data_IF_897532924533
#
_entry.id   IF_897532924533
#
_cell.length_a   1.000
_cell.length_b   1.000
_cell.length_c   1.000
_cell.angle_alpha   90.00
_cell.angle_beta   90.00
_cell.angle_gamma   90.00
#
_symmetry.space_group_name_H-M   'P 1'
#
loop_
_entity.id
_entity.type
_entity.pdbx_description
1 polymer ?
#
# COMPACT_ATOMS: atom_id res chain seq x y z
N UNK A 1 22.97 -7.06 8.06
CA UNK A 1 21.97 -8.38 7.72
C UNK A 1 20.45 -7.97 6.94
N UNK A 2 20.45 -8.55 6.03
CA UNK A 2 19.04 -8.41 5.13
C UNK A 2 17.56 -9.15 5.66
N UNK A 3 16.48 -8.28 5.73
CA UNK A 3 15.33 -9.20 6.50
C UNK A 3 15.51 -10.84 5.56
N UNK A 4 14.71 -11.70 6.37
CA UNK A 4 14.53 -13.07 5.25
C UNK A 4 12.61 -12.17 4.49
N UNK A 5 12.76 -12.36 3.01
CA UNK A 5 12.05 -12.39 2.26
C UNK A 5 11.36 -13.61 1.83
N UNK A 6 9.85 -14.09 1.85
CA UNK A 6 9.40 -15.25 0.89
C UNK A 6 8.58 -14.65 0.11
N UNK A 7 8.23 -15.21 -0.93
CA UNK A 7 7.07 -15.52 -1.81
C UNK A 7 5.65 -16.46 -0.95
N UNK A 8 4.52 -15.56 -1.11
CA UNK A 8 3.66 -16.15 0.12
C UNK A 8 2.67 -15.59 -0.94
N UNK A 9 1.51 -17.04 -0.84
CA UNK A 9 0.39 -17.37 -1.43
C UNK A 9 -1.13 -16.97 -0.71
N UNK A 10 -1.91 -16.21 -0.85
CA UNK A 10 -3.24 -16.17 -0.08
C UNK A 10 -3.74 -17.48 -0.51
N UNK A 11 -3.91 -18.42 0.91
CA UNK A 11 -4.15 -19.52 0.72
C UNK A 11 -6.05 -20.15 1.25
N UNK A 12 -6.40 -18.98 2.03
CA UNK A 12 -7.77 -18.98 2.51
C UNK A 12 -8.25 -17.53 2.43
N UNK A 13 -9.92 -17.76 2.68
CA UNK A 13 -10.73 -16.60 2.47
C UNK A 13 -10.29 -15.24 3.79
N UNK A 14 -9.81 -14.03 3.29
CA UNK A 14 -9.84 -13.11 3.90
C UNK A 14 -10.87 -12.52 4.80
N UNK A 15 -10.75 -13.07 6.02
CA UNK A 15 -12.19 -12.68 6.77
C UNK A 15 -11.32 -12.12 8.33
N UNK A 16 -10.24 -11.56 8.12
CA UNK A 16 -9.40 -11.83 9.48
C UNK A 16 -8.80 -9.89 9.20
N UNK A 17 -9.38 -8.51 10.09
CA UNK A 17 -8.68 -7.74 9.77
C UNK A 17 -7.20 -7.37 9.56
N UNK A 18 -6.61 -8.47 10.70
CA UNK A 18 -5.17 -8.21 10.97
C UNK A 18 -4.24 -8.72 10.15
N UNK A 19 -4.91 -9.72 9.71
CA UNK A 19 -3.82 -10.66 8.61
C UNK A 19 -4.69 -11.62 7.78
N UNK A 20 -3.85 -12.49 7.28
CA UNK A 20 -4.68 -13.60 6.29
C UNK A 20 -3.59 -15.16 6.19
N UNK A 21 -3.88 -15.87 6.08
CA UNK A 21 -3.57 -17.13 5.90
C UNK A 21 -3.15 -17.65 4.58
N UNK A 22 -1.89 -17.37 4.69
CA UNK A 22 -0.80 -18.04 3.20
C UNK A 22 -0.28 -19.18 3.22
N UNK A 23 -0.06 -19.56 1.96
CA UNK A 23 1.30 -20.80 1.94
C UNK A 23 2.58 -20.38 1.27
N UNK A 24 3.56 -20.84 1.55
CA UNK A 24 5.26 -20.00 1.89
C UNK A 24 5.31 -21.29 0.14
N UNK A 25 5.99 -20.14 -0.37
CA UNK A 25 7.01 -21.03 -1.85
C UNK A 25 8.38 -21.66 -1.14
N UNK A 26 8.34 -22.74 -1.69
CA UNK A 26 9.52 -23.71 -1.37
C UNK A 26 10.33 -23.76 -2.49
N UNK A 27 11.50 -22.83 -2.56
CA UNK A 27 12.61 -22.83 -3.90
C UNK A 27 12.90 -23.87 -3.81
N UNK A 28 13.24 -25.16 -3.25
CA UNK A 28 14.08 -26.33 -3.50
C UNK A 28 13.07 -27.41 -4.25
N UNK A 29 12.11 -26.85 -4.41
CA UNK A 29 10.96 -27.69 -4.52
C UNK A 29 10.24 -27.36 -5.74
N UNK A 30 10.66 -26.00 -5.76
CA UNK A 30 9.40 -25.12 -7.10
C UNK A 30 8.23 -24.66 -6.79
N UNK A 31 7.45 -25.35 -5.79
CA UNK A 31 6.24 -25.28 -5.77
C UNK A 31 5.63 -24.44 -4.15
N UNK A 32 4.37 -24.05 -4.12
CA UNK A 32 3.42 -23.70 -2.54
C UNK A 32 3.68 -25.02 -1.91
N UNK A 33 3.71 -24.75 -0.72
CA UNK A 33 3.89 -26.00 0.38
C UNK A 33 2.33 -25.61 0.35
N UNK A 34 1.55 -27.08 0.60
CA UNK A 34 -0.29 -27.12 0.27
C UNK A 34 -0.43 -26.66 2.02
N UNK A 35 -1.97 -25.75 2.03
CA UNK A 35 -2.66 -25.38 2.90
C UNK A 35 -3.65 -26.33 3.10
N UNK A 36 -3.82 -26.90 4.22
CA UNK A 36 -5.33 -27.55 4.52
C UNK A 36 -5.87 -27.47 6.06
N UNK A 37 -6.83 -26.39 5.74
CA UNK A 37 -7.50 -26.29 6.79
C UNK A 37 -8.27 -27.52 7.64
N UNK A 38 -7.48 -27.34 9.32
CA UNK A 38 -8.00 -28.39 10.17
C UNK A 38 -6.60 -29.39 9.68
N UNK A 39 -5.33 -29.35 9.21
CA UNK A 39 -4.66 -30.36 9.12
C UNK A 39 -3.08 -29.66 9.91
N UNK A 40 -2.67 -30.60 10.97
CA UNK A 40 -1.70 -30.42 11.52
C UNK A 40 -0.23 -30.04 10.57
N UNK A 41 -0.04 -30.96 9.64
CA UNK A 41 0.72 -31.12 8.30
C UNK A 41 0.69 -29.85 7.55
N UNK A 42 -0.13 -29.20 7.43
CA UNK A 42 -0.87 -28.25 6.45
C UNK A 42 -1.04 -26.77 6.84
N UNK A 43 -0.58 -26.82 8.18
CA UNK A 43 -1.69 -25.65 8.86
C UNK A 43 -1.79 -24.29 8.35
N UNK A 44 -1.03 -23.88 7.21
CA UNK A 44 -0.90 -22.37 6.50
C UNK A 44 0.13 -21.69 7.61
N UNK A 45 0.04 -20.53 6.57
CA UNK A 45 0.94 -19.51 7.91
C UNK A 45 0.35 -17.99 8.04
N UNK A 46 0.06 -17.74 9.01
CA UNK A 46 -0.60 -16.43 9.28
C UNK A 46 0.22 -15.38 9.08
N UNK A 47 -0.01 -14.60 7.45
CA UNK A 47 0.72 -13.05 7.81
C UNK A 47 -0.37 -12.16 7.88
N UNK A 48 1.09 -11.24 8.57
CA UNK A 48 -0.13 -9.99 9.25
C UNK A 48 0.01 -9.34 7.73
N UNK A 49 -1.25 -8.27 7.56
CA UNK A 49 -1.62 -7.36 6.46
C UNK A 49 -0.63 -5.88 6.65
N UNK A 50 -0.32 -5.02 5.49
CA UNK A 50 0.50 -3.68 6.62
C UNK A 50 -0.51 -3.01 6.81
N UNK A 51 -0.46 -2.34 7.97
CA UNK A 51 -0.83 -1.48 8.92
C UNK A 51 -1.85 -0.41 7.99
N UNK A 52 -1.72 0.03 6.85
CA UNK A 52 -2.42 0.80 6.57
C UNK A 52 -3.68 -0.30 5.11
N UNK A 53 -3.74 -1.35 5.40
CA UNK A 53 -4.30 -2.18 4.67
C UNK A 53 -5.15 -3.45 5.69
N UNK A 54 -5.50 -2.90 6.50
CA UNK A 54 -5.74 -4.08 7.93
C UNK A 54 -7.68 -3.98 7.84
N UNK A 55 -8.25 -4.47 6.87
CA UNK A 55 -9.39 -5.12 7.02
C UNK A 55 -9.99 -6.31 5.61
N UNK A 56 -10.62 -6.78 6.58
CA UNK A 56 -10.86 -8.49 5.79
C UNK A 56 -11.81 -7.60 4.59
N UNK A 57 -11.81 -9.11 3.63
CA UNK A 57 -11.74 -8.67 2.34
C UNK A 57 -11.31 -8.28 1.08
N UNK A 58 -10.00 -7.60 1.70
CA UNK A 58 -9.12 -7.00 0.75
C UNK A 58 -8.16 -8.33 -0.05
N UNK A 59 -7.98 -9.19 0.87
CA UNK A 59 -6.97 -10.30 -0.22
C UNK A 59 -7.64 -11.08 -1.00
N UNK A 60 -7.41 -11.71 -1.91
CA UNK A 60 -8.43 -13.12 -2.73
C UNK A 60 -7.29 -14.10 -2.61
N UNK A 61 -7.72 -15.38 -2.52
CA UNK A 61 -7.09 -16.86 -2.88
C UNK A 61 -6.21 -16.94 -3.65
N UNK A 62 -5.48 -17.81 -3.76
CA UNK A 62 -4.61 -17.45 -5.20
C UNK A 62 -3.37 -16.23 -5.15
N UNK A 63 -3.65 -14.77 -4.79
CA UNK A 63 -2.53 -13.72 -5.24
C UNK A 63 -1.53 -14.15 -4.64
N UNK A 64 -0.48 -13.61 -4.82
CA UNK A 64 0.93 -14.14 -4.47
C UNK A 64 1.53 -12.83 -3.84
N UNK A 65 2.23 -12.36 -2.78
CA UNK A 65 2.07 -11.45 -2.51
C UNK A 65 3.92 -11.53 -1.85
N UNK A 66 4.76 -10.45 -2.18
CA UNK A 66 6.50 -10.58 -1.22
C UNK A 66 5.85 -10.58 0.47
N UNK A 67 6.44 -11.26 1.31
CA UNK A 67 6.45 -11.42 2.65
C UNK A 67 7.46 -10.96 3.18
N UNK A 68 7.84 -10.13 4.08
CA UNK A 68 9.36 -9.97 4.99
C UNK A 68 8.62 -10.85 6.58
N UNK A 69 9.64 -11.37 6.76
CA UNK A 69 10.28 -12.00 8.09
C UNK A 69 11.41 -10.73 8.73
N UNK A 70 11.08 -9.72 9.78
CA UNK A 70 11.39 -8.90 10.54
C UNK A 70 12.59 -9.87 10.86
N UNK A 71 13.56 -9.38 10.97
CA UNK A 71 14.60 -9.62 11.53
C UNK A 71 14.98 -8.75 12.72
N UNK A 72 14.90 -9.80 14.18
CA UNK A 72 15.73 -9.29 15.16
C UNK A 72 16.98 -9.86 15.06
N UNK A 73 17.65 -9.20 15.10
CA UNK A 73 19.50 -9.56 15.76
C UNK A 73 19.24 -9.45 16.89
N UNK A 74 19.23 -10.66 17.61
CA UNK A 74 18.88 -10.75 19.58
C UNK A 74 20.52 -10.62 19.50
N UNK A 75 20.52 -10.66 21.00
CA UNK A 75 22.08 -10.73 21.90
C UNK A 75 22.37 -12.24 22.04
N UNK A 76 21.09 -13.54 21.85
CA UNK A 76 20.98 -14.40 21.51
C UNK A 76 21.53 -15.32 20.37
N UNK A 77 21.75 -14.46 19.18
CA UNK A 77 21.42 -15.10 18.04
C UNK A 77 22.36 -14.68 17.39
N UNK A 78 23.72 -14.88 17.96
CA UNK A 78 25.18 -14.68 17.83
C UNK A 78 25.97 -16.07 16.70
N UNK A 79 25.26 -16.94 16.57
CA UNK A 79 25.94 -18.34 16.07
C UNK A 79 26.04 -18.49 14.54
N UNK A 80 25.59 -17.63 13.71
CA UNK A 80 25.43 -17.85 12.36
C UNK A 80 26.80 -17.75 11.62
N UNK A 81 27.83 -16.65 12.23
CA UNK A 81 29.30 -16.31 11.45
C UNK A 81 30.09 -15.48 12.10
N UNK A 82 30.71 -15.69 13.69
CA UNK A 82 31.87 -15.43 13.79
C UNK A 82 32.65 -14.31 14.01
N UNK A 83 31.99 -13.25 13.65
CA UNK A 83 32.65 -11.86 13.57
C UNK A 83 31.90 -10.71 14.34
N UNK A 84 32.29 -10.08 15.38
CA UNK A 84 31.71 -9.09 16.29
C UNK A 84 31.15 -7.65 15.81
N UNK A 85 30.14 -7.59 15.21
CA UNK A 85 29.46 -6.35 15.28
C UNK A 85 28.62 -5.98 16.78
N UNK A 86 28.85 -4.85 17.48
CA UNK A 86 28.21 -4.12 18.74
C UNK A 86 27.37 -3.52 18.34
N UNK A 87 25.96 -3.25 18.01
CA UNK A 87 25.21 -2.44 17.59
C UNK A 87 24.91 -1.32 19.90
N UNK A 88 24.55 -0.16 19.61
CA UNK A 88 24.76 0.24 21.10
C UNK A 88 23.36 -0.72 22.34
N UNK A 89 23.71 -0.49 23.44
CA UNK A 89 22.99 -1.71 24.47
C UNK A 89 21.64 -0.57 24.48
N UNK A 90 20.17 -1.53 24.65
CA UNK A 90 19.22 -1.03 24.48
C UNK A 90 18.37 -1.65 26.44
N UNK A 91 18.75 -1.08 27.32
CA UNK A 91 18.59 -1.19 28.63
C UNK A 91 17.72 -0.12 29.02
N UNK A 92 17.37 0.62 28.01
CA UNK A 92 16.74 2.04 28.06
C UNK A 92 15.65 1.89 27.02
N UNK A 93 15.35 0.92 26.50
CA UNK A 93 14.40 0.69 25.40
C UNK A 93 13.51 -0.58 25.23
N UNK A 94 11.99 -0.19 25.77
CA UNK A 94 11.23 -1.31 25.47
C UNK A 94 10.80 -1.55 24.30
N UNK A 95 11.45 -0.70 23.36
CA UNK A 95 10.38 -0.26 22.49
C UNK A 95 10.96 -0.83 21.16
N UNK A 96 11.00 -2.14 20.84
CA UNK A 96 11.67 -3.43 19.99
C UNK A 96 10.08 -3.24 19.33
N UNK A 97 9.59 -2.48 19.10
CA UNK A 97 8.55 -1.87 18.05
C UNK A 97 9.16 -2.21 16.74
N UNK A 98 7.98 -2.45 15.46
CA UNK A 98 8.42 -2.84 13.96
C UNK A 98 9.20 -3.90 13.81
N UNK A 99 9.40 -5.00 14.93
CA UNK A 99 10.11 -6.19 14.52
C UNK A 99 9.00 -7.24 14.83
N UNK A 100 8.23 -7.18 14.65
CA UNK A 100 6.81 -8.09 15.06
C UNK A 100 5.30 -7.58 14.16
N UNK A 101 4.40 -8.45 13.11
CA UNK A 101 3.25 -7.50 12.71
C UNK A 101 2.21 -7.29 13.83
N UNK A 102 2.44 -6.62 14.87
CA UNK A 102 1.75 -6.12 16.39
C UNK A 102 1.06 -4.34 16.11
N UNK A 103 0.30 -4.06 16.63
CA UNK A 103 -0.40 -2.75 16.86
C UNK A 103 -0.12 -2.11 17.81
N UNK A 104 -0.06 -1.00 17.74
CA UNK A 104 -0.13 0.01 18.79
C UNK A 104 -0.88 -0.06 19.50
N UNK A 105 -0.50 -0.23 21.02
CA UNK A 105 -1.17 -0.02 22.22
C UNK A 105 -2.19 1.15 22.28
N UNK A 106 -3.15 1.08 23.10
CA UNK A 106 -3.94 2.54 22.49
C UNK A 106 -4.72 2.78 21.64
N UNK A 107 -3.87 2.54 20.46
CA UNK A 107 -4.84 3.14 18.72
C UNK A 107 -3.22 4.35 18.47
N UNK A 108 -2.70 3.40 17.56
CA UNK A 108 -1.68 4.48 16.62
C UNK A 108 -2.03 5.24 16.06
N UNK A 109 -1.59 5.18 14.94
CA UNK A 109 -2.00 5.72 13.41
C UNK A 109 -2.90 4.65 12.76
N UNK A 110 -3.31 5.51 11.49
CA UNK A 110 -4.53 4.46 10.83
C UNK A 110 -3.69 3.07 10.78
N UNK A 111 -4.35 2.07 10.50
CA UNK A 111 -3.89 1.18 10.74
C UNK A 111 -3.29 0.23 12.10
N UNK A 112 -2.95 0.81 13.07
CA UNK A 112 -2.33 0.38 14.23
C UNK A 112 -0.56 0.58 14.34
N UNK A 113 -0.29 1.24 13.20
CA UNK A 113 1.13 1.86 13.26
C UNK A 113 1.74 2.98 14.24
N UNK A 114 3.11 2.96 14.93
CA UNK A 114 3.14 3.62 15.80
C UNK A 114 3.25 5.26 15.00
N UNK A 115 3.26 5.95 15.70
CA UNK A 115 3.19 7.73 15.19
C UNK A 115 4.75 8.26 15.99
N UNK A 116 5.23 7.62 16.63
CA UNK A 116 6.16 8.00 18.16
C UNK A 116 7.30 6.93 18.23
N UNK A 117 8.38 7.01 17.91
CA UNK A 117 8.95 6.30 18.47
C UNK A 117 8.99 5.17 20.01
N UNK A 118 8.46 5.74 20.88
CA UNK A 118 7.92 5.26 22.80
C UNK A 118 6.34 4.82 22.00
N UNK A 119 5.73 4.83 21.21
CA UNK A 119 4.64 4.02 21.28
C UNK A 119 4.84 2.85 22.13
N UNK A 120 4.09 1.88 22.49
CA UNK A 120 4.14 -0.01 23.18
C UNK A 120 3.33 -0.79 21.74
N UNK A 121 3.94 -2.01 20.92
CA UNK A 121 3.36 -2.60 20.12
C UNK A 121 3.10 -3.95 20.63
N UNK A 122 1.50 -4.40 20.95
CA UNK A 122 1.41 -5.73 21.01
C UNK A 122 1.71 -6.59 20.22
N UNK A 123 1.93 -7.84 20.68
CA UNK A 123 2.05 -8.87 19.89
C UNK A 123 0.85 -9.62 19.09
N UNK A 124 0.71 -9.65 17.79
CA UNK A 124 -0.78 -10.16 17.22
C UNK A 124 -0.51 -11.56 17.07
N UNK A 125 -1.44 -12.04 17.17
CA UNK A 125 -1.79 -13.26 17.40
C UNK A 125 -2.84 -13.69 16.64
N UNK A 126 -2.97 -14.88 15.69
CA UNK A 126 -3.81 -15.71 15.07
C UNK A 126 -5.20 -16.41 15.94
N UNK A 127 -6.42 -16.73 15.37
CA UNK A 127 -7.60 -17.39 15.72
C UNK A 127 -6.80 -18.25 16.48
N UNK A 128 -5.98 -19.10 16.17
CA UNK A 128 -5.24 -19.94 17.13
C UNK A 128 -4.41 -19.91 18.08
N UNK A 129 -4.08 -18.69 18.60
CA UNK A 129 -3.72 -18.29 19.64
C UNK A 129 -1.87 -18.22 19.32
N UNK A 130 -1.33 -18.36 17.60
CA UNK A 130 -0.94 -18.35 17.64
C UNK A 130 0.62 -17.36 17.02
N UNK A 131 1.22 -16.57 17.62
CA UNK A 131 2.22 -15.18 17.45
C UNK A 131 2.47 -15.49 15.52
N UNK A 132 2.04 -14.05 15.25
CA UNK A 132 1.83 -13.92 13.56
C UNK A 132 3.25 -12.78 13.58
N UNK A 133 4.67 -13.31 12.61
CA UNK A 133 5.55 -13.03 12.87
C UNK A 133 5.99 -12.33 11.21
N UNK A 134 5.25 -12.74 9.98
CA UNK A 134 5.19 -12.12 8.73
C UNK A 134 4.22 -11.25 8.68
N UNK A 135 5.25 -10.14 7.80
CA UNK A 135 4.14 -9.38 7.43
C UNK A 135 4.14 -9.20 5.52
N UNK A 136 2.74 -9.13 5.04
CA UNK A 136 2.95 -8.78 3.98
C UNK A 136 3.77 -7.89 3.08
N UNK A 137 3.91 -7.40 2.47
CA UNK A 137 4.76 -6.22 1.31
C UNK A 137 3.25 -6.34 0.34
N UNK A 138 2.70 -5.02 0.91
CA UNK A 138 1.30 -4.27 -0.01
C UNK A 138 1.89 -2.65 0.05
N UNK A 139 2.16 -2.27 -0.96
CA UNK A 139 2.18 -1.16 -1.06
C UNK A 139 1.47 -0.66 -0.79
N UNK A 140 0.73 0.24 -0.53
CA UNK A 140 -0.29 0.75 -0.29
C UNK A 140 -1.05 1.52 -1.49
N UNK A 141 -0.78 1.67 -2.29
CA UNK A 141 -1.16 1.99 -3.23
C UNK A 141 -1.79 0.61 -4.47
N UNK A 142 -2.79 0.37 -4.02
CA UNK A 142 -3.69 -0.16 -5.02
C UNK A 142 -3.69 1.33 -6.55
N UNK A 143 -2.61 1.10 -6.93
CA UNK A 143 -2.49 1.62 -8.05
C UNK A 143 -3.76 1.66 -8.82
N UNK A 144 -4.86 2.38 -8.78
CA UNK A 144 -6.52 1.78 -10.14
C UNK A 144 -5.91 2.15 -11.23
N UNK A 145 -4.79 2.61 -11.44
CA UNK A 145 -4.13 2.37 -12.76
C UNK A 145 -3.44 3.31 -12.93
N UNK A 146 -2.24 3.65 -13.72
CA UNK A 146 -1.45 4.44 -14.59
C UNK A 146 -1.44 4.95 -16.11
N UNK A 147 -1.42 6.05 -16.50
CA UNK A 147 -1.40 6.11 -18.44
C UNK A 147 -0.54 6.99 -18.23
N UNK A 148 0.63 6.85 -19.23
CA UNK A 148 1.26 8.25 -19.99
C UNK A 148 0.75 8.93 -21.19
N UNK A 149 0.56 9.91 -21.67
CA UNK A 149 0.39 10.08 -23.23
C UNK A 149 0.70 11.57 -23.52
N UNK A 150 1.19 12.30 -24.39
CA UNK A 150 1.01 13.08 -24.98
C UNK A 150 -0.01 14.43 -24.83
N UNK A 151 0.24 15.21 -23.69
CA UNK A 151 -0.82 16.70 -23.62
C UNK A 151 -1.24 16.95 -25.26
N UNK A 152 -2.64 16.95 -25.57
CA UNK A 152 -3.31 17.46 -27.54
C UNK A 152 -3.68 18.89 -26.65
N UNK A 153 -4.64 18.99 -25.38
CA UNK A 153 -5.20 20.16 -25.07
C UNK A 153 -5.20 20.43 -24.36
N UNK A 154 -5.51 21.65 -23.02
CA UNK A 154 -5.31 21.72 -21.88
C UNK A 154 -6.67 22.61 -21.53
N UNK A 155 -6.80 22.67 -20.35
CA UNK A 155 -8.33 23.69 -20.06
C UNK A 155 -8.54 24.14 -18.80
N UNK A 156 -9.64 24.79 -18.06
CA UNK A 156 -9.76 24.63 -16.76
C UNK A 156 -11.09 23.89 -16.74
N UNK A 157 -11.79 23.06 -15.78
CA UNK A 157 -13.01 22.48 -16.10
C UNK A 157 -14.14 23.48 -15.19
N UNK A 158 -15.47 23.52 -15.68
CA UNK A 158 -16.21 24.25 -15.47
C UNK A 158 -17.55 23.38 -15.32
N UNK A 159 -17.99 23.46 -14.14
CA UNK A 159 -18.83 22.17 -13.62
C UNK A 159 -18.91 20.85 -13.15
N UNK A 160 -19.61 20.49 -12.15
CA UNK A 160 -19.38 18.79 -11.95
C UNK A 160 -18.39 18.44 -11.26
N UNK A 161 -17.76 17.33 -11.27
CA UNK A 161 -16.75 16.54 -10.35
C UNK A 161 -15.87 16.88 -9.86
N UNK A 162 -14.98 17.72 -11.52
CA UNK A 162 -13.61 18.60 -11.35
C UNK A 162 -13.84 20.22 -10.87
N UNK A 163 -14.83 20.65 -11.25
CA UNK A 163 -15.41 21.98 -11.29
C UNK A 163 -14.22 23.25 -10.93
N UNK A 164 -13.57 24.04 -11.37
CA UNK A 164 -12.14 24.73 -10.96
C UNK A 164 -10.85 24.17 -11.44
N UNK A 165 -10.66 22.65 -11.62
CA UNK A 165 -9.36 22.21 -11.42
C UNK A 165 -8.75 22.34 -13.16
N UNK A 166 -7.34 22.18 -13.05
CA UNK A 166 -6.86 22.55 -14.51
C UNK A 166 -7.06 21.08 -14.76
N UNK A 167 -6.78 20.62 -16.09
CA UNK A 167 -6.94 19.51 -17.08
C UNK A 167 -6.19 19.31 -18.80
N UNK A 168 -5.74 18.25 -18.65
CA UNK A 168 -4.89 18.02 -20.25
C UNK A 168 -5.69 16.67 -20.59
N UNK A 169 -5.46 17.09 -21.97
CA UNK A 169 -6.30 15.94 -22.85
C UNK A 169 -5.82 14.84 -23.46
N UNK A 170 -5.06 13.94 -23.07
CA UNK A 170 -3.74 12.89 -23.19
C UNK A 170 -4.07 11.95 -24.58
N UNK A 171 -3.20 12.06 -25.66
CA UNK A 171 -2.83 10.90 -26.92
C UNK A 171 -2.27 9.92 -25.99
N UNK A 172 -3.08 8.57 -25.41
CA UNK A 172 -1.93 7.93 -24.31
C UNK A 172 -1.09 6.78 -25.30
N UNK A 173 -0.10 7.09 -25.50
CA UNK A 173 0.92 5.53 -25.92
C UNK A 173 1.13 4.66 -24.77
N UNK A 174 0.94 4.57 -23.38
CA UNK A 174 1.47 3.68 -22.28
C UNK A 174 0.05 3.93 -21.28
N UNK A 175 -0.18 2.68 -20.95
CA UNK A 175 -1.35 2.42 -19.31
C UNK A 175 -1.46 1.15 -19.32
N UNK A 176 -1.44 0.97 -17.64
CA UNK A 176 -2.06 -0.55 -17.34
C UNK A 176 -3.26 -0.94 -18.07
N UNK A 177 -4.34 -0.30 -18.80
CA UNK A 177 -5.22 -0.71 -19.19
C UNK A 177 -4.72 -0.81 -20.77
N UNK A 178 -4.81 -1.78 -21.34
CA UNK A 178 -3.98 -2.29 -23.04
C UNK A 178 -5.45 -1.30 -23.55
N UNK A 179 -6.41 -1.73 -23.41
CA UNK A 179 -7.89 -0.84 -24.03
C UNK A 179 -7.87 0.62 -23.90
N UNK A 180 -6.74 1.03 -23.26
CA UNK A 180 -6.63 2.84 -23.18
C UNK A 180 -5.58 2.93 -24.18
N UNK A 181 -4.40 2.30 -24.43
CA UNK A 181 -3.56 2.79 -25.86
C UNK A 181 -4.04 3.26 -26.92
N UNK A 182 -3.56 4.57 -27.70
CA UNK A 182 -4.50 5.37 -28.65
C UNK A 182 -5.94 5.90 -28.77
N UNK A 183 -6.18 5.99 -27.33
CA UNK A 183 -7.41 6.70 -26.93
C UNK A 183 -7.28 8.10 -26.69
N UNK A 184 -7.91 8.95 -26.21
CA UNK A 184 -7.68 10.63 -25.67
C UNK A 184 -8.14 10.17 -24.17
N UNK A 185 -7.47 10.38 -23.43
CA UNK A 185 -7.88 10.61 -22.27
C UNK A 185 -7.83 11.92 -20.96
N UNK A 186 -8.87 12.26 -19.98
CA UNK A 186 -8.45 13.82 -20.00
C UNK A 186 -7.56 13.54 -18.09
N UNK A 187 -6.94 14.12 -17.84
CA UNK A 187 -6.14 14.13 -16.55
C UNK A 187 -5.88 15.32 -16.26
N UNK A 188 -6.60 15.10 -14.78
CA UNK A 188 -6.62 16.57 -13.57
C UNK A 188 -5.50 16.81 -12.74
N UNK A 189 -5.39 18.38 -12.61
CA UNK A 189 -4.18 18.69 -12.08
C UNK A 189 -4.99 18.83 -10.31
N UNK A 190 -4.92 18.51 -9.49
CA UNK A 190 -5.58 18.89 -7.80
C UNK A 190 -4.59 19.40 -7.12
N UNK A 191 -3.27 19.25 -7.49
CA UNK A 191 -2.21 20.26 -7.08
C UNK A 191 -1.83 21.30 -7.70
N UNK A 192 -2.24 21.38 -8.59
CA UNK A 192 -2.51 23.15 -8.93
C UNK A 192 -0.80 23.52 -9.40
N UNK A 193 -0.26 22.85 -9.36
CA UNK A 193 1.14 22.50 -9.71
C UNK A 193 2.28 22.58 -11.38
N UNK A 194 1.24 21.24 -11.80
CA UNK A 194 1.41 20.27 -12.78
C UNK A 194 1.19 20.95 -13.89
N UNK A 195 -0.11 21.73 -14.30
CA UNK A 195 -0.82 22.09 -15.66
C UNK A 195 -0.67 23.31 -14.88
N UNK A 196 -0.28 24.14 -14.38
CA UNK A 196 -0.02 26.05 -14.40
C UNK A 196 0.34 26.48 -15.61
N UNK A 197 0.81 25.41 -16.43
CA UNK A 197 1.74 25.85 -17.59
C UNK A 197 0.83 24.96 -18.88
N UNK A 198 1.23 25.63 -19.58
CA UNK A 198 0.88 24.80 -21.36
C UNK A 198 1.52 23.58 -21.27
N UNK A 199 1.12 22.65 -21.46
CA UNK A 199 2.21 21.30 -21.17
C UNK A 199 1.61 20.62 -22.88
N UNK A 200 0.94 21.11 -23.64
CA UNK A 200 1.02 21.11 -25.33
C UNK A 200 2.20 20.14 -25.67
N UNK A 201 1.79 19.25 -25.72
CA UNK A 201 3.26 18.41 -27.15
C UNK A 201 4.34 17.74 -26.27
N UNK A 202 4.05 18.18 -24.53
CA UNK A 202 4.69 17.08 -23.66
C UNK A 202 4.16 16.16 -22.95
N UNK A 203 4.61 15.13 -22.70
CA UNK A 203 4.25 14.05 -21.69
C UNK A 203 3.76 14.38 -20.43
N UNK A 204 2.68 13.42 -20.69
CA UNK A 204 2.09 13.99 -18.71
C UNK A 204 1.88 12.18 -18.95
N UNK A 205 2.29 11.93 -17.34
CA UNK A 205 1.67 10.56 -16.13
C UNK A 205 0.80 11.18 -15.30
N UNK A 206 0.21 9.99 -15.24
CA UNK A 206 -1.18 9.98 -14.28
C UNK A 206 -0.95 8.83 -13.74
N UNK A 207 -1.87 8.95 -12.64
CA UNK A 207 -2.20 7.32 -11.60
C UNK A 207 -3.74 7.67 -11.47
N UNK A 208 -4.61 7.01 -11.60
CA UNK A 208 -5.94 6.54 -11.55
C UNK A 208 -6.01 6.73 -9.77
N UNK A 209 -6.94 7.64 -9.39
CA UNK A 209 -7.02 8.38 -7.74
C UNK A 209 -9.08 8.06 -7.59
N UNK A 210 -9.27 7.67 -6.21
CA UNK A 210 -10.61 8.16 -5.65
C UNK A 210 -10.47 9.52 -5.09
N UNK A 211 -11.34 10.49 -4.82
CA UNK A 211 -11.54 11.69 -4.29
C UNK A 211 -12.81 11.97 -4.24
N UNK A 212 -12.93 12.99 -3.34
CA UNK A 212 -14.64 13.65 -3.19
C UNK A 212 -14.49 14.49 -4.32
N UNK A 213 -15.66 14.83 -4.51
CA UNK A 213 -15.96 15.33 -5.95
C UNK A 213 -16.05 17.15 -5.34
N UNK A 214 -16.14 17.79 -6.23
CA UNK A 214 -16.11 19.18 -6.10
C UNK A 214 -17.33 19.87 -6.78
N UNK A 215 -18.37 18.85 -7.17
CA UNK A 215 -19.76 19.49 -7.72
C UNK A 215 -20.41 19.83 -6.55
N UNK A 216 -21.00 20.72 -5.94
CA UNK A 216 -21.63 21.64 -4.86
C UNK A 216 -22.47 20.82 -4.81
N UNK A 217 -23.76 20.47 -5.75
CA UNK A 217 -24.49 19.28 -5.70
C UNK A 217 -24.64 17.68 -4.77
N UNK A 218 -23.35 17.44 -5.11
CA UNK A 218 -22.66 16.11 -4.43
C UNK A 218 -22.08 16.18 -3.10
N UNK A 219 -22.95 14.74 -2.19
CA UNK A 219 -22.51 14.97 -1.20
C UNK A 219 -20.93 14.54 -0.61
N UNK A 220 -20.20 14.38 0.44
CA UNK A 220 -18.82 13.65 0.88
C UNK A 220 -18.41 12.63 0.72
N UNK A 221 -19.65 11.54 0.18
CA UNK A 221 -19.61 10.01 0.21
C UNK A 221 -19.93 9.79 -0.88
N UNK A 222 -19.68 10.61 -2.16
CA UNK A 222 -19.98 10.71 -3.15
C UNK A 222 -18.90 10.54 -4.15
N UNK A 223 -17.81 9.32 -3.87
CA UNK A 223 -16.94 9.62 -4.40
C UNK A 223 -16.68 9.38 -6.15
N UNK A 224 -15.44 9.81 -6.77
CA UNK A 224 -14.90 10.12 -7.86
C UNK A 224 -13.88 9.65 -8.34
N UNK A 225 -13.72 8.71 -9.44
CA UNK A 225 -12.40 8.49 -9.57
C UNK A 225 -12.16 9.06 -10.92
N UNK A 226 -11.20 9.31 -10.73
CA UNK A 226 -10.68 10.08 -11.81
C UNK A 226 -8.72 9.78 -11.64
N UNK A 227 -8.11 10.23 -12.98
CA UNK A 227 -6.85 10.75 -13.44
C UNK A 227 -6.20 11.70 -13.19
N UNK A 228 -5.37 11.68 -11.88
CA UNK A 228 -4.71 13.11 -11.38
C UNK A 228 -3.26 12.78 -12.09
N UNK A 229 -2.91 13.65 -12.77
CA UNK A 229 -1.56 14.39 -13.35
C UNK A 229 -0.49 13.87 -12.12
N UNK A 230 0.37 13.32 -12.47
CA UNK A 230 1.42 12.77 -11.53
C UNK A 230 2.59 13.50 -12.14
N UNK A 231 3.95 14.28 -11.24
CA UNK A 231 5.00 14.01 -11.46
C UNK A 231 5.11 15.75 -10.71
N UNK A 232 6.06 16.45 -10.30
CA UNK A 232 6.42 17.70 -9.98
C UNK A 232 5.80 18.30 -8.87
N UNK A 233 4.97 18.13 -7.56
CA UNK A 233 4.76 18.46 -6.79
C UNK A 233 4.95 18.17 -5.82
N UNK A 234 6.00 18.98 -4.80
CA UNK A 234 6.95 18.12 -3.57
C UNK A 234 6.23 18.62 -2.35
N UNK A 235 4.61 19.26 -2.48
CA UNK A 235 4.40 20.25 -1.46
C UNK A 235 2.80 19.53 -0.94
N UNK A 236 2.75 19.03 0.38
CA UNK A 236 1.78 18.57 0.75
C UNK A 236 0.73 19.83 0.51
N UNK A 237 0.77 21.00 1.05
CA UNK A 237 -0.05 21.90 1.42
C UNK A 237 -0.89 22.77 0.36
N UNK A 238 -0.94 21.92 -1.44
CA UNK A 238 -1.21 22.55 -2.31
C UNK A 238 -2.32 22.08 -3.12
N UNK A 239 -3.02 20.48 -2.21
CA UNK A 239 -4.34 20.39 -2.71
C UNK A 239 -5.07 20.71 -2.94
N UNK A 240 -6.19 20.81 -3.69
CA UNK A 240 -7.20 21.43 -3.99
C UNK A 240 -8.13 20.24 -3.91
N UNK A 241 -9.02 20.42 -2.42
CA UNK A 241 -10.32 19.67 -2.19
C UNK A 241 -11.44 20.57 -1.74
N UNK A 242 -12.46 19.68 -1.69
CA UNK A 242 -13.35 20.42 -0.92
C UNK A 242 -13.48 19.86 0.84
N UNK A 243 -13.49 20.82 1.59
CA UNK A 243 -13.49 20.83 2.60
C UNK A 243 -15.14 20.42 3.58
N UNK A 244 -15.62 19.20 4.16
CA UNK A 244 -16.30 18.86 4.36
C UNK A 244 -16.53 19.24 6.01
N UNK A 245 -17.78 19.46 5.96
CA UNK A 245 -17.86 19.48 8.11
C UNK A 245 -18.42 18.19 8.53
#
# INVERSE_FOLDING_TARGET
>A
MSPFCAMMQVAAEDIYDEYVICRGFDTRILRFIDYAEGDSNKPGISVAKPFGNRVAGRYRVAEVYPALLPTQGNAGFQDFREVVYVPPSPIAVQWRLGQNPGVVTGGGLEGGQPEELTDEIEILYDHNNKVINWLLIDSSAQSLGSLSGVATAVGTQSGGDHDGLEYADLFVFEASDPGMIGTTERVWDRKGCILDIDVTGYTVWAKQLWTISLDPEKTCDDLVKYWSADDRCCDPDTAVYRECE
#
